data_IF_670419757312
#
_entry.id   IF_670419757312
#
_cell.length_a   1.000
_cell.length_b   1.000
_cell.length_c   1.000
_cell.angle_alpha   90.00
_cell.angle_beta   90.00
_cell.angle_gamma   90.00
#
_symmetry.space_group_name_H-M   'P 1'
#
loop_
_entity.id
_entity.type
_entity.pdbx_description
1 polymer ?
#
# COMPACT_ATOMS: atom_id res chain seq x y z
N UNK A 1 42.24 -73.80 62.06
CA UNK A 1 42.82 -73.94 60.53
C UNK A 1 41.40 -74.54 59.85
N UNK A 2 41.10 -73.63 58.36
CA UNK A 2 40.23 -73.83 57.63
C UNK A 2 40.57 -75.31 57.05
N UNK A 3 40.30 -76.08 56.55
CA UNK A 3 40.15 -77.15 55.44
C UNK A 3 40.60 -76.64 54.40
N UNK A 4 41.49 -77.39 53.48
CA UNK A 4 42.06 -77.16 52.13
C UNK A 4 40.57 -76.83 51.47
N UNK A 5 39.90 -77.77 51.11
CA UNK A 5 38.42 -78.38 50.29
C UNK A 5 37.78 -76.70 50.37
N UNK A 6 37.14 -76.41 51.62
CA UNK A 6 36.92 -75.05 51.89
C UNK A 6 37.47 -74.09 51.68
N UNK A 7 38.58 -73.73 51.68
CA UNK A 7 39.62 -72.54 51.15
C UNK A 7 39.45 -72.48 49.64
N UNK A 8 39.25 -73.83 48.95
CA UNK A 8 38.93 -73.48 47.75
C UNK A 8 37.58 -73.26 47.22
N UNK A 9 36.44 -73.70 47.79
CA UNK A 9 35.17 -73.49 47.62
C UNK A 9 35.21 -71.91 47.59
N UNK A 10 35.76 -70.95 48.74
CA UNK A 10 35.65 -70.03 49.13
C UNK A 10 36.09 -68.78 48.35
N UNK A 11 37.33 -69.64 47.37
CA UNK A 11 38.19 -68.82 46.36
C UNK A 11 36.99 -68.56 45.64
N UNK A 12 36.48 -69.99 44.85
CA UNK A 12 35.70 -70.15 43.76
C UNK A 12 34.48 -69.19 43.65
N UNK A 13 34.19 -69.14 44.60
CA UNK A 13 32.68 -67.97 44.98
C UNK A 13 32.88 -66.51 45.18
N UNK A 14 34.40 -66.30 45.83
CA UNK A 14 34.78 -65.44 45.61
C UNK A 14 35.45 -64.38 44.26
N UNK A 15 35.85 -65.72 43.15
CA UNK A 15 35.44 -65.32 41.95
C UNK A 15 34.93 -65.40 40.91
N UNK A 16 33.73 -66.05 41.03
CA UNK A 16 33.10 -65.50 40.87
C UNK A 16 31.69 -64.27 40.89
N UNK A 17 31.53 -64.17 42.45
CA UNK A 17 31.24 -62.92 42.82
C UNK A 17 31.88 -61.74 42.23
N UNK A 18 33.35 -61.39 41.44
CA UNK A 18 33.90 -60.63 41.30
C UNK A 18 33.69 -60.35 39.69
N UNK A 19 33.41 -61.79 38.67
CA UNK A 19 32.91 -61.46 37.53
C UNK A 19 31.91 -60.98 37.30
N UNK A 20 30.51 -61.71 38.56
CA UNK A 20 28.95 -61.01 38.27
C UNK A 20 29.05 -59.29 38.40
N UNK A 21 30.04 -59.08 39.54
CA UNK A 21 30.18 -57.47 39.86
C UNK A 21 30.77 -56.82 38.91
N UNK A 22 31.38 -57.55 38.17
CA UNK A 22 32.23 -56.54 36.48
C UNK A 22 31.57 -56.49 35.39
N UNK A 23 30.43 -57.51 35.15
CA UNK A 23 29.45 -57.18 34.30
C UNK A 23 28.18 -56.36 34.69
N UNK A 24 27.94 -56.45 36.04
CA UNK A 24 27.31 -55.44 36.46
C UNK A 24 27.23 -53.96 36.34
N UNK A 25 29.29 -54.01 36.94
CA UNK A 25 29.42 -52.23 36.22
C UNK A 25 29.32 -52.05 35.03
N UNK A 26 29.60 -53.10 34.27
CA UNK A 26 29.79 -52.82 32.74
C UNK A 26 28.76 -52.34 31.96
N UNK A 27 27.19 -53.42 32.29
CA UNK A 27 25.96 -53.23 32.01
C UNK A 27 25.03 -51.51 33.05
N UNK A 28 25.75 -50.74 34.07
CA UNK A 28 25.28 -49.80 34.86
C UNK A 28 25.91 -49.13 33.93
N UNK A 29 27.53 -49.04 33.40
CA UNK A 29 28.29 -48.08 32.41
C UNK A 29 27.57 -47.73 30.89
N UNK A 30 27.52 -49.11 30.79
CA UNK A 30 26.64 -48.86 29.38
C UNK A 30 24.92 -47.99 29.66
N UNK A 31 24.22 -48.27 30.52
CA UNK A 31 22.90 -47.61 30.69
C UNK A 31 23.53 -46.25 30.83
N UNK A 32 24.16 -45.64 31.73
CA UNK A 32 24.67 -44.67 31.67
C UNK A 32 25.23 -43.98 30.80
N UNK A 33 26.31 -44.58 29.56
CA UNK A 33 26.52 -43.37 28.50
C UNK A 33 25.46 -43.64 27.23
N UNK A 34 24.47 -44.51 26.92
CA UNK A 34 23.41 -44.58 26.01
C UNK A 34 22.10 -43.55 26.29
N UNK A 35 22.09 -43.45 27.43
CA UNK A 35 21.07 -42.72 27.95
C UNK A 35 21.20 -40.97 27.59
N UNK A 36 22.79 -40.27 27.76
CA UNK A 36 22.57 -39.00 27.45
C UNK A 36 22.96 -39.03 26.17
N UNK A 37 23.19 -40.06 25.64
CA UNK A 37 23.37 -39.96 23.72
C UNK A 37 21.67 -40.18 22.87
N UNK A 38 20.79 -40.83 23.53
CA UNK A 38 19.38 -40.67 23.39
C UNK A 38 18.61 -39.61 23.62
N UNK A 39 18.84 -39.12 25.02
CA UNK A 39 18.90 -38.00 25.05
C UNK A 39 18.97 -35.98 24.56
N UNK A 40 20.29 -36.61 23.70
CA UNK A 40 20.79 -35.41 23.00
C UNK A 40 20.61 -35.39 21.43
N UNK A 41 20.25 -36.52 20.72
CA UNK A 41 19.65 -37.11 20.02
C UNK A 41 17.83 -36.74 19.72
N UNK A 42 17.42 -36.84 20.97
CA UNK A 42 16.17 -36.50 21.32
C UNK A 42 15.89 -34.57 20.48
N UNK A 43 17.13 -34.42 21.46
CA UNK A 43 16.78 -32.33 21.55
C UNK A 43 17.56 -32.01 20.32
N UNK A 44 18.18 -33.19 19.69
CA UNK A 44 18.73 -32.35 18.01
C UNK A 44 17.83 -32.02 17.37
N UNK A 45 16.99 -33.61 17.11
CA UNK A 45 15.72 -33.90 16.29
C UNK A 45 14.88 -32.91 16.57
N UNK A 46 14.51 -32.42 17.87
CA UNK A 46 13.47 -31.75 18.09
C UNK A 46 13.64 -30.33 17.64
N UNK A 47 14.94 -29.43 18.26
CA UNK A 47 15.69 -28.55 17.63
C UNK A 47 15.44 -28.05 16.53
N UNK A 48 16.14 -28.96 15.58
CA UNK A 48 15.74 -28.92 14.24
C UNK A 48 14.08 -28.93 13.71
N UNK A 49 13.48 -29.59 13.96
CA UNK A 49 11.94 -30.11 13.88
C UNK A 49 11.06 -28.35 14.63
N UNK A 50 11.57 -27.65 15.45
CA UNK A 50 10.97 -26.54 16.16
C UNK A 50 11.56 -25.68 14.90
N UNK A 51 12.83 -25.76 14.10
CA UNK A 51 13.27 -24.20 13.65
C UNK A 51 12.74 -24.60 12.35
N UNK A 52 12.39 -25.74 11.81
CA UNK A 52 11.76 -25.56 10.39
C UNK A 52 10.76 -25.47 10.69
N UNK A 53 9.33 -25.52 11.55
CA UNK A 53 8.15 -25.26 11.91
C UNK A 53 8.48 -23.76 12.05
N UNK A 54 8.99 -22.57 12.75
CA UNK A 54 9.23 -21.45 12.89
C UNK A 54 9.29 -20.62 10.92
N UNK A 55 10.59 -21.47 10.20
CA UNK A 55 10.39 -20.87 8.97
C UNK A 55 9.53 -21.28 8.33
N UNK A 56 8.49 -22.37 8.10
CA UNK A 56 7.51 -22.42 7.29
C UNK A 56 6.24 -21.36 8.30
N UNK A 57 6.14 -21.28 9.78
CA UNK A 57 5.21 -20.00 9.84
C UNK A 57 5.32 -18.60 9.58
N UNK A 58 6.94 -18.48 9.31
CA UNK A 58 7.07 -17.12 8.30
C UNK A 58 7.13 -16.89 7.18
N UNK A 59 7.28 -17.93 6.29
CA UNK A 59 7.08 -17.99 4.95
C UNK A 59 5.34 -17.73 4.47
N UNK A 60 4.38 -18.44 5.65
CA UNK A 60 3.46 -18.17 5.67
C UNK A 60 2.95 -16.98 5.86
N UNK A 61 3.61 -16.28 6.95
CA UNK A 61 3.14 -14.90 7.17
C UNK A 61 3.15 -14.01 6.40
N UNK A 62 4.64 -13.98 5.45
CA UNK A 62 4.79 -12.95 4.58
C UNK A 62 4.34 -13.29 3.40
N UNK A 63 3.61 -14.37 3.11
CA UNK A 63 3.00 -14.37 2.01
C UNK A 63 1.11 -13.98 2.39
N UNK A 64 0.64 -13.98 3.20
CA UNK A 64 -0.57 -13.63 3.89
C UNK A 64 -0.72 -11.75 3.69
N UNK A 65 0.82 -11.41 4.15
CA UNK A 65 0.99 -9.73 4.24
C UNK A 65 0.81 -9.25 2.33
N UNK A 66 1.48 -10.35 1.82
CA UNK A 66 1.81 -9.77 0.22
C UNK A 66 0.47 -9.52 -0.19
N UNK A 67 -0.19 -10.97 -0.55
CA UNK A 67 -1.32 -11.19 -0.51
C UNK A 67 -2.48 -10.01 -0.12
N UNK A 68 -2.72 -9.79 1.20
CA UNK A 68 -3.34 -8.51 1.84
C UNK A 68 -2.87 -7.01 0.68
N UNK A 69 -1.42 -6.90 1.02
CA UNK A 69 -1.32 -5.39 -0.06
C UNK A 69 -1.70 -5.86 -0.78
N UNK A 70 -1.93 -6.69 -1.91
CA UNK A 70 -1.98 -6.55 -3.36
C UNK A 70 -3.74 -6.18 -3.55
N UNK A 71 -4.26 -6.58 -2.35
CA UNK A 71 -5.72 -6.64 -2.73
C UNK A 71 -5.95 -5.17 -1.96
N UNK A 72 -5.63 -4.54 -0.85
CA UNK A 72 -5.75 -2.96 -0.58
C UNK A 72 -5.41 -2.13 -2.15
N UNK A 73 -4.39 -2.51 -2.79
CA UNK A 73 -3.92 -1.56 -3.55
C UNK A 73 -4.80 -1.96 -5.04
N UNK A 74 -5.38 -3.07 -5.27
CA UNK A 74 -6.12 -3.05 -6.35
C UNK A 74 -7.73 -2.49 -5.97
N UNK A 75 -8.28 -2.57 -4.49
CA UNK A 75 -9.58 -1.85 -4.19
C UNK A 75 -9.02 -0.09 -4.39
N UNK A 76 -7.59 -0.04 -3.76
CA UNK A 76 -7.45 1.42 -3.98
C UNK A 76 -7.92 2.17 -5.08
N UNK A 77 -7.45 1.18 -6.52
CA UNK A 77 -7.00 1.68 -7.65
C UNK A 77 -8.58 1.76 -8.45
N UNK A 78 -9.18 0.37 -7.89
CA UNK A 78 -10.72 0.43 -8.03
C UNK A 78 -11.75 1.55 -7.61
N UNK A 79 -11.51 1.72 -6.61
CA UNK A 79 -11.93 3.03 -5.91
C UNK A 79 -11.69 4.32 -6.67
N UNK A 80 -10.32 4.50 -7.31
CA UNK A 80 -10.19 5.73 -7.82
C UNK A 80 -10.37 5.92 -9.05
N UNK A 81 -10.55 4.72 -9.85
CA UNK A 81 -11.11 4.57 -11.37
C UNK A 81 -12.56 4.92 -11.02
N UNK A 82 -13.53 4.79 -10.30
CA UNK A 82 -15.06 5.05 -9.82
C UNK A 82 -14.98 6.34 -9.44
N UNK A 83 -14.28 6.88 -8.60
CA UNK A 83 -14.17 8.51 -8.39
C UNK A 83 -13.96 9.43 -9.93
N UNK A 84 -13.34 8.81 -10.09
CA UNK A 84 -12.73 9.28 -11.85
C UNK A 84 -14.02 9.13 -12.99
N UNK A 85 -14.39 8.21 -12.52
CA UNK A 85 -15.74 8.14 -13.84
C UNK A 85 -17.19 8.73 -13.35
N UNK A 86 -16.96 9.08 -12.24
CA UNK A 86 -18.09 10.13 -11.38
C UNK A 86 -17.48 11.43 -11.93
N UNK A 87 -16.55 12.07 -11.31
CA UNK A 87 -16.13 13.53 -11.77
C UNK A 87 -16.19 13.50 -13.20
N UNK A 88 -15.93 12.45 -14.20
CA UNK A 88 -15.68 12.70 -15.85
C UNK A 88 -17.46 12.94 -15.93
N UNK A 89 -18.73 12.49 -15.22
CA UNK A 89 -20.00 12.76 -15.36
C UNK A 89 -19.98 13.91 -15.22
N UNK A 90 -19.75 14.13 -13.87
CA UNK A 90 -20.65 15.81 -13.27
C UNK A 90 -20.02 16.56 -14.26
N UNK A 91 -18.73 16.75 -14.69
CA UNK A 91 -18.03 17.57 -15.93
C UNK A 91 -19.03 17.46 -16.76
N UNK A 92 -19.50 16.67 -17.24
CA UNK A 92 -20.55 16.61 -18.60
C UNK A 92 -21.84 17.01 -18.54
N UNK A 93 -22.26 17.17 -17.03
CA UNK A 93 -23.59 17.78 -16.77
C UNK A 93 -23.42 19.30 -16.57
N UNK A 94 -22.34 19.74 -15.97
CA UNK A 94 -22.22 20.99 -15.54
C UNK A 94 -21.74 21.68 -17.30
N UNK A 95 -20.99 20.95 -18.39
CA UNK A 95 -20.40 21.62 -19.76
C UNK A 95 -22.31 21.91 -19.89
N UNK A 96 -23.15 21.06 -19.74
CA UNK A 96 -24.16 21.16 -20.51
C UNK A 96 -25.42 22.29 -20.08
N UNK A 97 -24.94 22.82 -18.44
CA UNK A 97 -25.68 24.17 -17.69
C UNK A 97 -25.25 25.15 -18.40
N UNK A 98 -23.93 25.32 -18.93
CA UNK A 98 -23.42 26.77 -19.68
C UNK A 98 -23.95 26.35 -21.26
N UNK A 99 -24.11 25.60 -22.00
CA UNK A 99 -24.65 25.12 -23.20
C UNK A 99 -26.57 26.07 -23.39
N UNK A 100 -27.07 26.25 -21.97
CA UNK A 100 -28.38 26.19 -22.68
C UNK A 100 -29.14 27.98 -22.97
N UNK A 101 -28.13 28.70 -22.82
CA UNK A 101 -27.89 30.08 -24.47
C UNK A 101 -27.01 30.74 -24.08
N UNK A 102 -26.09 30.34 -25.14
CA UNK A 102 -25.66 31.79 -25.89
C UNK A 102 -26.12 33.18 -26.14
N UNK A 103 -25.41 34.04 -25.26
CA UNK A 103 -26.23 35.39 -25.50
C UNK A 103 -25.83 35.78 -26.63
N UNK A 104 -26.60 36.03 -27.80
CA UNK A 104 -26.61 37.24 -28.87
C UNK A 104 -25.65 38.49 -28.82
N UNK A 105 -24.73 37.96 -29.15
CA UNK A 105 -23.67 39.28 -29.54
C UNK A 105 -23.99 40.08 -30.45
N UNK A 106 -25.01 39.59 -31.19
CA UNK A 106 -25.43 40.76 -31.99
C UNK A 106 -26.26 42.07 -31.68
N UNK A 107 -27.31 41.53 -30.38
CA UNK A 107 -28.03 42.14 -29.74
C UNK A 107 -27.70 43.67 -29.35
N UNK A 108 -27.51 44.49 -30.34
CA UNK A 108 -26.81 46.28 -29.40
C UNK A 108 -27.38 47.01 -28.72
N UNK A 109 -28.75 46.04 -28.40
CA UNK A 109 -29.54 46.69 -27.24
C UNK A 109 -29.68 45.98 -26.07
N UNK A 110 -28.64 45.01 -25.98
CA UNK A 110 -28.51 44.09 -24.82
C UNK A 110 -27.76 45.18 -23.69
N UNK A 111 -28.20 44.89 -22.64
CA UNK A 111 -27.29 45.44 -21.18
C UNK A 111 -25.95 44.08 -21.13
N UNK A 112 -25.23 44.41 -21.12
CA UNK A 112 -24.03 42.98 -20.96
C UNK A 112 -23.45 43.36 -19.48
N UNK A 113 -23.54 42.25 -18.62
CA UNK A 113 -23.12 42.36 -17.31
C UNK A 113 -21.24 42.14 -17.26
N UNK A 114 -20.73 42.66 -16.55
CA UNK A 114 -18.91 42.50 -16.94
C UNK A 114 -19.03 40.60 -16.92
N UNK A 115 -19.61 39.87 -15.61
CA UNK A 115 -19.38 38.77 -15.43
C UNK A 115 -20.04 37.78 -16.30
N UNK A 116 -21.05 38.39 -17.38
CA UNK A 116 -21.17 37.76 -19.09
C UNK A 116 -20.21 37.95 -19.70
N UNK A 117 -19.86 38.32 -19.92
CA UNK A 117 -18.52 38.95 -20.86
C UNK A 117 -17.73 38.22 -20.02
N UNK A 118 -17.27 37.84 -19.23
CA UNK A 118 -16.08 36.66 -18.67
C UNK A 118 -16.11 35.35 -18.88
N UNK A 119 -17.68 35.14 -20.13
CA UNK A 119 -17.80 33.82 -19.86
C UNK A 119 -17.18 33.03 -20.98
N UNK A 120 -16.92 31.86 -21.02
CA UNK A 120 -15.61 30.73 -21.99
C UNK A 120 -15.93 31.15 -23.24
N UNK A 121 -17.56 31.38 -23.68
CA UNK A 121 -17.80 31.36 -25.04
C UNK A 121 -17.88 33.16 -25.87
N UNK A 122 -17.94 34.17 -24.90
CA UNK A 122 -17.38 35.14 -25.45
C UNK A 122 -16.37 35.55 -25.79
N UNK A 123 -15.37 34.89 -24.35
CA UNK A 123 -13.73 35.46 -24.39
C UNK A 123 -13.39 34.57 -26.04
N UNK A 124 -13.70 33.17 -26.06
CA UNK A 124 -13.29 32.68 -27.25
C UNK A 124 -13.97 33.03 -28.77
N UNK A 125 -14.70 33.71 -28.46
CA UNK A 125 -15.52 34.07 -29.97
C UNK A 125 -15.70 35.64 -30.01
N UNK A 126 -15.00 36.39 -29.56
CA UNK A 126 -14.78 38.14 -29.52
C UNK A 126 -13.11 38.56 -29.25
N UNK A 127 -12.82 39.52 -30.23
CA UNK A 127 -11.51 40.14 -29.90
C UNK A 127 -11.90 40.78 -29.12
N UNK A 128 -10.60 41.50 -28.68
CA UNK A 128 -10.19 42.72 -27.60
C UNK A 128 -10.62 43.86 -27.82
N UNK A 129 -11.07 44.46 -28.78
CA UNK A 129 -11.58 45.48 -29.31
C UNK A 129 -13.35 45.09 -29.45
N UNK A 130 -13.92 44.23 -29.94
CA UNK A 130 -15.16 43.38 -29.98
C UNK A 130 -15.80 43.34 -28.71
N UNK A 131 -14.64 43.15 -27.62
CA UNK A 131 -15.04 42.70 -26.14
C UNK A 131 -15.30 44.02 -25.41
N UNK A 132 -14.72 44.87 -25.67
CA UNK A 132 -14.65 46.40 -25.26
C UNK A 132 -15.97 47.33 -25.54
N UNK A 133 -16.31 46.98 -26.65
CA UNK A 133 -17.21 47.33 -27.56
C UNK A 133 -18.84 47.15 -27.45
N UNK A 134 -18.73 45.89 -26.83
CA UNK A 134 -19.64 45.53 -26.05
C UNK A 134 -19.99 45.87 -24.36
N UNK A 135 -18.89 45.59 -24.04
CA UNK A 135 -19.29 46.53 -22.43
C UNK A 135 -19.48 48.09 -22.64
N UNK A 136 -18.92 48.73 -23.60
CA UNK A 136 -19.07 49.97 -23.80
C UNK A 136 -20.89 50.09 -24.36
N UNK A 137 -21.36 48.79 -24.73
CA UNK A 137 -22.91 49.67 -25.19
C UNK A 137 -23.65 49.77 -24.34
N UNK A 138 -23.41 49.65 -23.09
CA UNK A 138 -23.82 49.54 -21.42
C UNK A 138 -23.94 51.02 -21.01
N UNK A 139 -23.23 51.49 -21.05
CA UNK A 139 -22.93 52.81 -20.27
C UNK A 139 -23.13 54.60 -21.07
N UNK A 140 -24.14 55.73 -20.60
CA UNK A 140 -24.09 56.61 -20.84
C UNK A 140 -23.12 57.36 -21.18
N UNK A 141 -22.24 57.06 -19.99
CA UNK A 141 -20.83 58.20 -19.91
C UNK A 141 -19.71 56.77 -20.18
N UNK A 142 -18.88 56.87 -20.64
CA UNK A 142 -17.48 56.21 -21.09
C UNK A 142 -17.24 55.30 -19.90
N UNK A 143 -16.78 53.52 -19.95
CA UNK A 143 -16.56 52.62 -19.27
C UNK A 143 -15.26 53.34 -18.21
N UNK A 144 -14.80 52.92 -16.92
CA UNK A 144 -13.72 53.43 -15.67
C UNK A 144 -12.99 52.55 -16.50
N UNK A 145 -11.90 53.54 -16.80
CA UNK A 145 -11.03 52.63 -17.72
C UNK A 145 -10.26 51.37 -16.63
N UNK A 146 -10.40 51.50 -15.06
CA UNK A 146 -10.11 50.15 -14.56
C UNK A 146 -10.78 48.77 -15.06
N UNK A 147 -12.03 48.90 -15.19
CA UNK A 147 -13.05 47.96 -15.36
C UNK A 147 -12.48 47.67 -16.94
N UNK A 148 -12.39 48.20 -17.73
CA UNK A 148 -11.79 48.12 -19.33
C UNK A 148 -10.44 47.22 -19.03
N UNK A 149 -9.43 47.52 -18.02
CA UNK A 149 -7.82 47.11 -18.07
C UNK A 149 -8.21 45.97 -17.77
N UNK A 150 -9.32 46.03 -16.59
CA UNK A 150 -9.42 43.80 -16.43
C UNK A 150 -10.36 43.54 -17.18
N UNK A 151 -11.19 43.70 -17.79
CA UNK A 151 -11.17 42.94 -18.82
C UNK A 151 -10.39 42.42 -19.76
N UNK A 152 -9.83 43.51 -20.71
CA UNK A 152 -8.47 43.25 -21.25
C UNK A 152 -7.89 41.86 -20.59
N UNK A 153 -7.59 42.44 -19.57
CA UNK A 153 -6.36 41.33 -18.98
C UNK A 153 -6.69 40.31 -18.71
N UNK A 154 -7.98 39.57 -18.58
CA UNK A 154 -8.88 38.61 -18.52
C UNK A 154 -8.69 37.99 -19.49
N UNK A 155 -9.17 38.57 -20.67
CA UNK A 155 -8.84 38.28 -22.01
C UNK A 155 -7.71 37.94 -22.92
N UNK A 156 -6.48 38.51 -22.07
CA UNK A 156 -5.44 38.22 -22.51
C UNK A 156 -4.56 37.37 -21.95
N UNK A 157 -5.16 36.71 -20.35
CA UNK A 157 -5.18 35.53 -19.99
C UNK A 157 -5.42 34.42 -20.75
N UNK A 158 -6.34 34.93 -21.18
CA UNK A 158 -7.32 33.83 -22.15
C UNK A 158 -6.82 33.50 -23.20
N UNK A 159 -6.66 34.38 -24.17
CA UNK A 159 -6.06 34.21 -25.29
C UNK A 159 -4.65 34.45 -25.78
N UNK A 160 -4.17 35.33 -24.79
CA UNK A 160 -2.68 35.62 -25.04
C UNK A 160 -1.42 34.34 -24.70
N UNK A 161 -1.85 32.92 -24.44
CA UNK A 161 -1.10 31.92 -24.52
C UNK A 161 -0.43 31.00 -26.01
N UNK A 162 -0.78 31.53 -27.07
CA UNK A 162 -0.44 31.04 -28.05
C UNK A 162 0.09 31.35 -29.02
N UNK A 163 1.36 32.68 -28.56
CA UNK A 163 2.39 32.76 -29.39
C UNK A 163 3.98 32.24 -28.71
N UNK A 164 3.68 30.93 -28.65
CA UNK A 164 4.97 30.69 -28.04
C UNK A 164 4.96 29.48 -29.07
#
# INVERSE_FOLDING_TARGET
MLDSETAKELQLKSAEKRTENALARRAFNDALTKEPELIAKLIGSNSEQLASTKLGGEWLLNSAQSILVNSILEQQKQAHKLELEQLKADLKTTDTIEIKTHPDLSDSKRVWQFDELVSTYVMSNTTSRQLLALFGQNKLDEPPIDEQNCLLSIWRAFNGGHDG
#
